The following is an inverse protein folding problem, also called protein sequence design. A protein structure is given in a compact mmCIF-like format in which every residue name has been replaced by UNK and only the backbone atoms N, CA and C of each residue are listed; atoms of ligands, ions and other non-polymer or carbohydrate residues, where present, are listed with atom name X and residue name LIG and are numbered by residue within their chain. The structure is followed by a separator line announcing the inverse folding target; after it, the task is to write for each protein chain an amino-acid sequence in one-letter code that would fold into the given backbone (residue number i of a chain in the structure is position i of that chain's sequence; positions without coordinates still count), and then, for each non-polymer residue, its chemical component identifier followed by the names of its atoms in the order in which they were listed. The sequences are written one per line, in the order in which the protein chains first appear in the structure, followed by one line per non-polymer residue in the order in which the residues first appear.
data_IF_630506799845
#
_entry.id   IF_630506799845
#
_cell.length_a   1.000
_cell.length_b   1.000
_cell.length_c   1.000
_cell.angle_alpha   90.00
_cell.angle_beta   90.00
_cell.angle_gamma   90.00
#
_symmetry.space_group_name_H-M   'P 1'
#
loop_
_entity.id
_entity.type
_entity.pdbx_description
1 polymer ?
#
# COMPACT_ATOMS: atom_id res chain seq x y z
N UNK A 1 -13.41 15.70 -6.90
CA UNK A 1 -12.38 14.96 -8.05
C UNK A 1 -11.85 13.85 -6.96
N UNK A 2 -10.89 13.70 -6.31
CA UNK A 2 -10.02 13.11 -5.32
C UNK A 2 -10.24 12.14 -4.99
N UNK A 3 -11.72 11.74 -4.05
CA UNK A 3 -12.28 10.49 -4.12
C UNK A 3 -12.45 9.58 -5.13
N UNK A 4 -13.02 10.38 -6.73
CA UNK A 4 -12.68 9.50 -8.03
C UNK A 4 -11.47 9.00 -8.33
N UNK A 5 -10.33 9.86 -8.03
CA UNK A 5 -9.24 9.12 -8.66
C UNK A 5 -8.90 8.55 -7.98
N UNK A 6 -8.86 8.13 -6.57
CA UNK A 6 -8.94 6.95 -5.54
C UNK A 6 -9.75 5.66 -5.79
N UNK A 7 -11.06 6.12 -6.31
CA UNK A 7 -11.87 5.05 -6.79
C UNK A 7 -11.42 4.07 -8.71
N UNK A 8 -11.37 4.91 -9.12
CA UNK A 8 -10.51 4.58 -10.52
C UNK A 8 -8.88 3.61 -10.17
N UNK A 9 -7.54 4.46 -9.43
CA UNK A 9 -6.90 3.76 -8.51
C UNK A 9 -6.81 2.00 -8.36
N UNK A 10 -8.10 2.42 -7.43
CA UNK A 10 -8.84 1.08 -6.74
C UNK A 10 -8.96 0.04 -7.85
N UNK A 11 -9.20 0.53 -9.07
CA UNK A 11 -9.73 -0.65 -10.29
C UNK A 11 -8.67 -0.87 -11.37
N UNK A 12 -7.76 0.21 -11.25
CA UNK A 12 -6.29 -0.57 -12.21
C UNK A 12 -5.68 -1.76 -11.61
N UNK A 13 -5.08 -2.28 -12.88
CA UNK A 13 -4.21 -3.54 -12.54
C UNK A 13 -2.71 -2.67 -12.70
N UNK A 14 -1.98 -3.07 -11.48
CA UNK A 14 -0.73 -3.15 -12.14
C UNK A 14 -0.07 -4.38 -12.51
N UNK A 15 1.04 -3.61 -13.21
CA UNK A 15 1.90 -4.37 -13.94
C UNK A 15 3.10 -5.51 -13.22
N UNK A 16 3.50 -4.44 -12.22
CA UNK A 16 4.78 -4.70 -11.42
C UNK A 16 4.69 -4.71 -10.31
N UNK A 17 5.17 -5.03 -9.09
CA UNK A 17 5.75 -4.93 -7.67
C UNK A 17 5.74 -3.36 -7.60
N UNK A 18 7.35 -2.76 -8.33
CA UNK A 18 7.45 -1.24 -7.83
C UNK A 18 5.96 -0.38 -7.88
N UNK A 19 5.66 -0.18 -8.72
CA UNK A 19 4.35 -0.06 -9.36
C UNK A 19 3.15 0.30 -7.94
N UNK A 20 3.26 -0.98 -7.09
CA UNK A 20 2.34 -1.15 -6.08
C UNK A 20 3.00 -0.26 -4.84
N UNK A 21 4.50 0.06 -4.89
CA UNK A 21 4.70 0.97 -4.07
C UNK A 21 4.74 2.17 -4.51
N UNK A 22 5.05 2.47 -5.54
CA UNK A 22 5.04 4.40 -5.97
C UNK A 22 3.22 4.37 -5.75
N UNK A 23 2.55 3.29 -6.13
CA UNK A 23 1.02 3.97 -5.43
C UNK A 23 0.84 4.27 -4.62
N UNK A 24 1.34 3.43 -3.46
CA UNK A 24 1.00 3.15 -1.28
C UNK A 24 1.75 4.32 -1.53
N UNK A 25 3.23 5.16 -1.89
CA UNK A 25 3.50 6.28 -1.78
C UNK A 25 2.72 7.50 -1.67
N UNK A 26 2.44 7.40 -2.55
CA UNK A 26 1.65 8.53 -3.76
C UNK A 26 0.59 8.16 -2.82
N UNK A 27 -0.10 7.77 -2.43
CA UNK A 27 -1.32 7.72 -1.40
C UNK A 27 -0.98 7.78 0.04
N UNK A 28 -0.05 7.76 0.75
CA UNK A 28 0.46 8.27 1.82
C UNK A 28 0.83 9.43 1.81
N UNK A 29 1.26 10.16 0.88
CA UNK A 29 1.59 10.96 0.32
C UNK A 29 0.04 12.35 0.58
N UNK A 30 -1.09 11.48 -0.06
CA UNK A 30 -1.85 12.17 -0.02
C UNK A 30 -2.69 12.36 1.46
N UNK A 31 -2.91 11.30 1.84
CA UNK A 31 -3.19 11.42 3.00
C UNK A 31 -2.40 12.07 4.15
N UNK A 32 -1.30 12.46 3.99
CA UNK A 32 -0.54 13.59 5.35
C UNK A 32 -0.89 14.92 4.64
N UNK A 33 -1.20 15.40 2.88
CA UNK A 33 -1.50 16.49 2.65
C UNK A 33 -3.26 16.76 3.08
N UNK A 34 -4.13 15.67 2.80
CA UNK A 34 -5.37 15.64 2.88
C UNK A 34 -5.91 14.86 3.87
N UNK A 35 -5.99 15.43 5.15
CA UNK A 35 -6.48 13.67 5.91
C UNK A 35 -7.69 13.77 5.99
N UNK A 36 -8.56 14.74 5.54
CA UNK A 36 -10.22 14.86 5.68
C UNK A 36 -10.39 13.15 4.23
N UNK A 37 -9.42 13.37 3.46
CA UNK A 37 -9.73 11.81 2.31
C UNK A 37 -9.24 10.53 2.98
N UNK A 38 -9.39 10.25 4.39
CA UNK A 38 -8.59 8.96 4.88
C UNK A 38 -9.65 7.85 4.47
N UNK A 39 -10.94 8.03 4.33
CA UNK A 39 -12.08 6.98 3.82
C UNK A 39 -11.78 6.57 2.35
N UNK A 40 -11.44 7.33 1.99
CA UNK A 40 -11.09 6.90 0.25
C UNK A 40 -9.92 6.18 -0.12
N UNK A 41 -9.06 7.07 0.85
CA UNK A 41 -7.85 6.35 0.56
C UNK A 41 -7.46 5.05 1.03
N UNK A 42 -8.20 4.68 2.72
CA UNK A 42 -7.80 3.32 2.96
C UNK A 42 -9.09 2.23 2.45
N UNK A 43 -10.07 2.85 1.53
CA UNK A 43 -10.89 2.35 0.25
C UNK A 43 -9.84 1.07 -0.68
N UNK A 44 -9.23 2.66 -1.06
CA UNK A 44 -8.20 2.49 -2.16
C UNK A 44 -6.99 1.58 -1.77
N UNK A 45 -6.58 1.75 -0.52
CA UNK A 45 -5.90 0.57 -0.01
C UNK A 45 -6.16 -0.96 -0.25
N UNK A 46 -7.09 -0.99 0.15
CA UNK A 46 -7.80 -2.57 0.70
C UNK A 46 -8.43 -3.14 -0.43
N UNK A 47 -9.12 -2.12 -1.67
CA UNK A 47 -9.54 -2.47 -2.86
C UNK A 47 -7.91 -3.12 -3.54
N UNK A 48 -6.69 -2.10 -3.53
CA UNK A 48 -5.73 -2.50 -4.28
C UNK A 48 -4.76 -3.64 -3.65
N UNK A 49 -5.15 -3.97 -2.31
CA UNK A 49 -4.63 -5.18 -1.73
C UNK A 49 -4.66 -6.66 -2.26
N UNK A 50 -6.41 -6.66 -2.38
CA UNK A 50 -6.91 -7.57 -2.66
C UNK A 50 -7.30 -7.89 -3.86
N UNK A 51 -6.55 -6.62 -4.93
CA UNK A 51 -6.40 -6.98 -6.79
C UNK A 51 -4.88 -7.88 -6.63
N UNK A 52 -4.43 -7.56 -5.89
CA UNK A 52 -2.44 -7.70 -6.43
C UNK A 52 -2.03 -8.50 -5.19
N UNK A 53 -2.28 -9.56 -4.57
CA UNK A 53 -1.81 -10.27 -3.81
C UNK A 53 -0.38 -10.78 -4.05
N UNK A 54 0.05 -11.74 -5.06
CA UNK A 54 1.19 -11.69 -5.46
C UNK A 54 2.13 -10.33 -5.51
N UNK A 55 1.88 -9.10 -5.77
CA UNK A 55 2.39 -8.01 -5.80
C UNK A 55 3.08 -7.76 -4.06
N UNK A 56 2.34 -7.88 -3.23
CA UNK A 56 1.91 -7.09 -1.57
C UNK A 56 3.00 -8.44 -1.41
N UNK A 57 2.31 -9.97 -1.38
CA UNK A 57 3.65 -10.44 -0.89
C UNK A 57 5.05 -10.41 -1.25
N UNK A 58 5.60 -10.41 -2.47
CA UNK A 58 6.98 -9.88 -3.07
C UNK A 58 7.56 -9.00 -2.05
N UNK A 59 6.70 -7.55 -2.19
CA UNK A 59 7.16 -6.37 -1.31
C UNK A 59 6.99 -6.66 -0.06
N UNK A 60 6.30 -7.78 0.68
CA UNK A 60 5.74 -7.81 2.29
C UNK A 60 6.81 -7.41 2.70
N UNK A 61 8.57 -7.85 2.69
CA UNK A 61 9.39 -7.58 3.39
C UNK A 61 9.88 -6.02 3.18
N UNK A 62 9.61 -5.25 2.41
CA UNK A 62 10.08 -4.08 2.27
C UNK A 62 9.09 -3.20 2.74
N UNK A 63 7.84 -3.59 2.36
CA UNK A 63 6.59 -2.63 3.37
C UNK A 63 6.90 -3.28 5.13
N UNK A 64 7.55 -3.88 5.33
CA UNK A 64 7.38 -4.35 6.52
C UNK A 64 9.25 -4.18 7.45
N UNK A 65 10.15 -4.23 6.34
CA UNK A 65 11.25 -3.73 6.54
C UNK A 65 11.85 -2.38 6.38
N UNK A 66 11.05 -1.53 5.50
CA UNK A 66 11.88 0.23 4.85
C UNK A 66 10.79 1.15 6.22
N UNK A 67 9.91 0.49 6.95
CA UNK A 67 9.61 1.68 7.45
C UNK A 67 10.18 1.24 9.22
N UNK A 68 10.56 2.36 9.82
CA UNK A 68 10.80 2.42 11.85
C UNK A 68 9.73 1.92 12.16
N UNK A 69 8.69 1.46 11.69
CA UNK A 69 7.29 1.55 12.39
C UNK A 69 7.05 -0.26 12.69
N UNK A 70 7.61 -0.98 12.90
CA UNK A 70 7.46 -2.71 12.85
C UNK A 70 9.23 -3.52 13.24
N UNK A 71 10.08 -2.46 13.49
CA UNK A 71 10.51 -2.68 14.82
C UNK A 71 10.53 -3.11 16.28
N UNK A 72 10.94 -3.98 16.99
CA UNK A 72 10.73 -4.13 18.01
C UNK A 72 9.57 -3.71 19.02
N UNK A 73 9.79 -1.75 18.68
CA UNK A 73 8.76 -1.15 19.52
C UNK A 73 7.50 -1.37 18.26
N UNK A 74 6.66 -1.20 18.92
CA UNK A 74 5.12 -1.26 18.72
C UNK A 74 4.47 0.46 18.49
N UNK A 75 4.04 0.53 17.14
CA UNK A 75 3.73 2.00 16.10
C UNK A 75 2.28 2.53 16.99
N UNK A 76 2.38 3.70 17.03
CA UNK A 76 1.03 4.22 17.67
C UNK A 76 -0.06 3.95 16.91
N UNK A 77 -1.16 3.03 17.15
CA UNK A 77 -2.29 2.54 16.69
C UNK A 77 -2.87 2.98 15.92
N UNK A 78 -2.91 4.69 16.10
CA UNK A 78 -3.91 5.29 15.59
C UNK A 78 -3.42 6.13 13.97
N UNK A 79 -2.04 6.20 13.75
CA UNK A 79 -1.52 6.69 12.91
C UNK A 79 -1.85 6.39 11.27
N UNK A 80 -2.87 7.38 10.86
CA UNK A 80 -3.15 7.01 9.35
C UNK A 80 -2.53 6.17 8.17
N UNK A 81 -1.38 6.07 8.61
CA UNK A 81 0.01 5.91 7.44
C UNK A 81 -0.25 4.35 7.83
N UNK A 82 -0.25 4.29 8.79
CA UNK A 82 -0.13 2.81 9.74
C UNK A 82 -0.93 1.75 9.07
N UNK A 83 -2.56 2.72 9.55
CA UNK A 83 -3.66 1.97 9.04
C UNK A 83 -3.44 1.90 7.71
N UNK A 84 -3.13 3.04 6.78
CA UNK A 84 -3.42 2.19 5.33
C UNK A 84 -2.60 1.28 4.61
N UNK A 85 -1.43 1.26 5.55
CA UNK A 85 -0.31 0.14 5.07
C UNK A 85 -1.30 -1.29 5.61
N UNK A 86 -1.51 -1.40 6.78
CA UNK A 86 -2.20 -2.42 7.10
C UNK A 86 -3.60 -3.09 6.60
N UNK A 87 -4.31 -2.19 5.95
CA UNK A 87 -5.40 -2.23 4.84
C UNK A 87 -4.81 -2.86 3.93
N UNK A 88 -3.86 -2.44 3.11
CA UNK A 88 -3.20 -2.79 1.71
C UNK A 88 -2.92 -4.57 2.00
N UNK A 89 -2.36 -4.44 3.70
CA UNK A 89 -1.51 -6.18 3.59
C UNK A 89 -2.81 -7.00 4.09
N UNK A 90 -3.35 -6.95 4.69
CA UNK A 90 -4.42 -7.52 5.26
C UNK A 90 -5.51 -7.99 4.46
N UNK A 91 -5.60 -7.07 3.41
CA UNK A 91 -6.71 -7.23 2.05
C UNK A 91 -6.18 -8.21 1.07
N UNK A 92 -4.48 -7.93 1.07
CA UNK A 92 -3.92 -9.43 0.24
C UNK A 92 -3.94 -10.51 0.95
N UNK A 93 -4.16 -10.70 1.88
CA UNK A 93 -3.63 -11.90 2.93
C UNK A 93 -4.59 -13.48 1.93
N UNK A 94 -6.00 -12.94 1.72
CA UNK A 94 -6.62 -14.27 1.11
C UNK A 94 -6.21 -14.49 -0.38
N UNK A 95 -5.68 -13.94 -1.09
CA UNK A 95 -5.45 -14.18 -2.50
C UNK A 95 -3.44 -14.69 -2.22
N UNK A 96 -2.65 -14.28 -0.78
CA UNK A 96 -1.48 -15.12 -0.69
C UNK A 96 -1.35 -15.11 0.33
N UNK A 97 -1.72 -16.25 1.13
CA UNK A 97 -1.58 -16.68 2.65
C UNK A 97 0.06 -16.74 3.22
N UNK A 98 1.22 -17.23 2.03
CA UNK A 98 2.29 -17.20 2.33
C UNK A 98 3.25 -16.28 2.92
N UNK A 99 2.16 -15.03 2.32
CA UNK A 99 3.42 -13.76 3.34
C UNK A 99 2.70 -13.59 4.87
N UNK A 100 2.14 -14.75 5.39
CA UNK A 100 1.89 -14.79 7.22
C UNK A 100 3.05 -14.56 7.53
N UNK A 101 3.80 -15.65 7.18
CA UNK A 101 4.80 -15.94 7.95
C UNK A 101 6.04 -14.57 8.03
N UNK A 102 5.77 -14.07 7.37
CA UNK A 102 6.51 -12.42 7.59
C UNK A 102 5.95 -11.46 8.35
N UNK A 103 4.69 -12.13 8.83
CA UNK A 103 4.08 -10.84 10.07
C UNK A 103 4.49 -10.74 10.94
N UNK A 104 5.00 -9.46 12.04
CA UNK A 104 5.53 -9.72 13.29
C UNK A 104 4.02 -10.28 13.99
N UNK A 105 4.66 -9.74 15.42
CA UNK A 105 3.21 -10.90 16.59
C UNK A 105 2.15 -9.87 16.64
N UNK A 106 2.80 -8.82 17.08
CA UNK A 106 1.64 -7.38 17.07
C UNK A 106 0.78 -7.24 16.27
N UNK A 107 0.57 -7.58 14.89
CA UNK A 107 0.07 -7.50 13.87
C UNK A 107 -1.47 -8.44 13.74
N UNK A 108 -1.42 -9.31 14.78
CA UNK A 108 -2.82 -9.66 15.28
C UNK A 108 -3.51 -8.94 16.01
N UNK A 109 -2.79 -7.84 16.77
CA UNK A 109 -3.25 -7.15 17.77
C UNK A 109 -4.10 -6.06 17.05
N UNK A 110 -3.04 -5.95 15.93
CA UNK A 110 -3.70 -4.36 15.16
C UNK A 110 -4.95 -4.97 14.24
N UNK A 111 -4.92 -6.10 14.11
CA UNK A 111 -5.86 -6.81 13.19
C UNK A 111 -7.76 -6.41 14.04
N UNK A 112 -7.33 -7.26 14.86
CA UNK A 112 -8.53 -6.48 16.10
C UNK A 112 -9.14 -5.40 16.13
N UNK A 113 -8.34 -4.61 16.32
CA UNK A 113 -8.32 -2.86 16.48
C UNK A 113 -9.35 -2.59 15.31
N UNK A 114 -8.15 -2.85 13.85
CA UNK A 114 -8.84 -2.88 12.71
C UNK A 114 -10.23 -3.01 12.14
N UNK A 115 -10.70 -4.14 13.01
CA UNK A 115 -11.91 -5.07 12.83
C UNK A 115 -13.21 -4.06 13.44
N UNK A 116 -12.64 -3.96 14.60
CA UNK A 116 -13.83 -2.40 15.32
C UNK A 116 -14.11 -1.07 14.47
N UNK A 117 -12.76 -0.47 14.18
CA UNK A 117 -12.65 0.77 13.72
C UNK A 117 -12.92 0.69 11.99
N UNK A 118 -13.24 -0.27 11.29
CA UNK A 118 -13.03 -0.14 9.72
C UNK A 118 -13.77 -1.65 9.58
N UNK A 119 -14.76 -2.46 10.07
CA UNK A 119 -14.73 -3.39 9.33
C UNK A 119 -14.96 -3.57 7.79
N UNK A 120 -16.14 -2.98 7.38
CA UNK A 120 -16.63 -3.11 5.96
C UNK A 120 -15.12 -2.86 5.24
N UNK A 121 -13.97 -2.58 5.44
CA UNK A 121 -12.33 -2.75 4.64
C UNK A 121 -11.91 -3.72 4.44
N UNK A 122 -11.98 -4.59 5.76
CA UNK A 122 -11.49 -5.98 5.99
C UNK A 122 -11.86 -6.70 5.34
N UNK A 123 -11.47 -7.18 4.20
CA UNK A 123 -12.11 -8.95 3.42
C UNK A 123 -12.23 -9.50 4.73
N UNK A 124 -13.46 -10.34 4.72
CA UNK A 124 -13.49 -11.47 5.90
C UNK A 124 -12.54 -12.20 6.21
N UNK A 125 -11.62 -12.14 6.92
CA UNK A 125 -10.36 -13.22 6.91
C UNK A 125 -10.64 -14.25 8.10
N UNK A 126 -10.89 -15.51 7.99
CA UNK A 126 -10.94 -16.22 8.75
C UNK A 126 -9.36 -16.28 9.11
N UNK A 127 -8.50 -15.94 9.50
CA UNK A 127 -7.25 -16.02 10.03
C UNK A 127 -7.12 -16.11 11.53
N UNK A 128 -6.81 -17.84 11.70
CA UNK A 128 -6.40 -17.93 12.99
C UNK A 128 -5.10 -17.58 13.16
N UNK A 129 -4.92 -17.04 13.99
CA UNK A 129 -4.22 -15.86 14.75
C UNK A 129 -3.65 -16.31 16.09
N UNK A 130 -3.72 -18.07 15.83
CA UNK A 130 -3.59 -18.43 17.30
C UNK A 130 -1.85 -18.38 17.71
N UNK A 131 -1.93 -17.46 18.47
CA UNK A 131 -1.01 -17.05 19.59
C UNK A 131 -1.33 -17.05 21.35
N UNK A 132 -1.66 -18.45 21.75
CA UNK A 132 -2.25 -18.14 22.83
C UNK A 132 -1.52 -16.82 23.76
N UNK A 133 -2.95 -16.23 24.12
CA UNK A 133 -2.43 -15.36 25.03
C UNK A 133 -3.69 -14.62 25.75
N UNK A 134 -3.88 -14.80 26.65
CA UNK A 134 -5.06 -14.50 27.63
C UNK A 134 -5.35 -13.06 27.06
N UNK A 135 -6.51 -11.98 27.31
CA UNK A 135 -6.96 -10.98 26.95
C UNK A 135 -7.05 -10.15 28.61
N UNK A 136 -5.44 -9.80 28.95
CA UNK A 136 -5.71 -9.13 30.37
C UNK A 136 -6.57 -7.71 30.16
N UNK A 137 -7.96 -7.90 30.08
CA UNK A 137 -8.58 -6.48 30.86
C UNK A 137 -7.52 -5.11 31.09
N UNK A 138 -7.72 -3.81 30.11
CA UNK A 138 -8.24 -2.78 30.83
C UNK A 138 -8.41 -1.77 29.55
N UNK A 139 -9.23 -1.86 28.72
CA UNK A 139 -9.68 -0.79 27.65
C UNK A 139 -10.43 -0.21 28.74
N UNK A 140 -9.49 1.34 29.20
CA UNK A 140 -10.57 2.36 29.58
C UNK A 140 -10.30 3.24 28.41
N UNK A 141 -11.39 3.66 27.79
CA UNK A 141 -11.00 4.60 26.68
C UNK A 141 -11.90 5.91 27.13
N UNK A 142 -10.91 7.07 27.22
CA UNK A 142 -11.66 8.25 27.41
C UNK A 142 -12.43 9.13 26.08
N UNK A 143 -13.54 8.75 26.20
CA UNK A 143 -14.61 9.41 25.63
C UNK A 143 -14.16 11.18 25.86
N UNK A 144 -13.29 11.42 24.87
CA UNK A 144 -13.07 13.32 24.20
C UNK A 144 -12.76 13.32 23.23
N UNK A 145 -13.62 13.80 22.12
CA UNK A 145 -12.82 14.29 21.24
C UNK A 145 -12.93 16.19 21.08
N UNK A 146 -11.69 16.31 20.85
CA UNK A 146 -11.54 17.90 20.87
C UNK A 146 -11.97 18.36 19.78
N UNK A 147 -13.11 19.13 19.63
CA UNK A 147 -13.37 20.17 18.98
C UNK A 147 -12.41 21.30 18.66
N UNK A 148 -11.68 21.53 17.43
CA UNK A 148 -10.89 22.71 17.18
C UNK A 148 -11.44 23.47 16.10
N UNK A 149 -12.01 24.43 16.93
CA UNK A 149 -12.17 25.75 16.52
C UNK A 149 -10.73 26.37 16.24
N UNK A 150 -10.49 27.25 15.50
CA UNK A 150 -11.15 28.67 14.60
C UNK A 150 -9.94 28.58 13.76
N UNK A 151 -9.91 28.76 12.77
CA UNK A 151 -10.23 30.47 11.92
C UNK A 151 -10.53 30.94 10.22
N UNK A 152 -10.96 31.57 10.14
CA UNK A 152 -11.24 32.54 9.16
C UNK A 152 -10.82 32.36 7.89
N UNK A 153 -11.83 32.79 6.63
CA UNK A 153 -11.87 32.59 5.32
C UNK A 153 -11.25 33.26 4.67
N UNK A 154 -10.43 32.85 3.29
CA UNK A 154 -10.37 33.31 2.00
C UNK A 154 -10.91 32.43 0.82
N UNK A 155 -11.92 32.27 0.43
CA UNK A 155 -13.17 31.17 0.26
C UNK A 155 -12.29 30.71 -1.10
N UNK A 156 -11.44 31.30 -1.90
CA UNK A 156 -11.37 30.99 -3.40
C UNK A 156 -9.99 30.73 -4.02
N UNK A 157 -8.98 31.40 -3.31
CA UNK A 157 -7.31 31.30 -3.43
C UNK A 157 -6.85 29.30 -2.80
N UNK A 158 -6.93 29.07 -2.04
CA UNK A 158 -6.72 28.51 -1.29
C UNK A 158 -7.02 27.43 -1.86
N UNK A 159 -8.54 26.55 -1.72
CA UNK A 159 -8.75 25.98 -2.56
C UNK A 159 -8.29 25.33 -4.29
N UNK A 160 -7.88 26.51 -4.74
CA UNK A 160 -7.01 26.64 -5.75
C UNK A 160 -5.91 25.93 -5.95
N UNK A 161 -5.25 26.65 -5.09
CA UNK A 161 -3.84 25.92 -4.50
C UNK A 161 -3.80 24.45 -3.62
N UNK A 162 -4.76 24.23 -3.02
CA UNK A 162 -5.10 23.02 -2.52
C UNK A 162 -5.62 21.72 -3.24
N UNK A 163 -6.65 22.40 -4.99
CA UNK A 163 -6.56 21.26 -5.80
C UNK A 163 -5.03 21.35 -6.88
N UNK A 164 -4.43 22.38 -7.31
CA UNK A 164 -3.26 22.55 -7.39
C UNK A 164 -2.37 21.27 -6.91
N UNK A 165 -2.20 21.56 -5.99
CA UNK A 165 -1.40 20.49 -5.05
C UNK A 165 -1.92 19.17 -5.08
N UNK A 166 -3.09 19.05 -4.92
CA UNK A 166 -3.20 17.48 -5.16
C UNK A 166 -3.25 17.54 -6.57
N UNK A 167 -3.81 17.95 -7.60
CA UNK A 167 -3.29 17.48 -9.04
C UNK A 167 -1.80 17.51 -9.43
N UNK A 168 -1.25 18.13 -9.00
CA UNK A 168 0.49 17.90 -9.14
C UNK A 168 0.72 16.62 -8.02
N UNK A 169 0.00 16.56 -6.65
CA UNK A 169 0.91 14.83 -6.17
C UNK A 169 0.14 13.59 -6.80
N UNK A 170 -1.16 13.93 -7.44
CA UNK A 170 -1.61 12.28 -8.73
C UNK A 170 -1.03 12.70 -9.58
N UNK A 171 -0.68 13.63 -10.52
CA UNK A 171 -0.18 13.74 -11.18
C UNK A 171 1.14 12.67 -11.61
N UNK A 172 2.27 13.45 -10.14
CA UNK A 172 3.26 12.33 -9.90
C UNK A 172 3.17 11.13 -9.57
N UNK A 173 2.21 10.56 -9.01
CA UNK A 173 1.81 9.50 -9.05
C UNK A 173 1.89 8.60 -9.89
N UNK A 174 0.82 9.10 -10.58
CA UNK A 174 0.27 9.05 -12.38
C UNK A 174 1.48 8.72 -12.99
N UNK A 175 2.16 9.78 -13.16
CA UNK A 175 3.60 9.68 -13.63
C UNK A 175 4.51 8.71 -13.59
N UNK A 176 4.41 8.42 -12.29
CA UNK A 176 6.54 7.51 -11.66
C UNK A 176 5.42 6.37 -11.83
N UNK A 177 4.07 5.76 -11.97
CA UNK A 177 3.32 4.63 -12.15
C UNK A 177 3.88 4.27 -13.56
N UNK A 178 3.04 5.51 -14.77
CA UNK A 178 3.85 5.40 -15.88
C UNK A 178 5.19 4.85 -16.84
N UNK A 179 6.02 5.70 -16.06
CA UNK A 179 7.47 5.55 -16.38
C UNK A 179 7.60 4.69 -15.85
N UNK A 180 7.39 3.98 -14.61
CA UNK A 180 7.60 2.95 -14.52
C UNK A 180 6.95 1.84 -15.35
N UNK A 181 5.76 1.37 -15.90
CA UNK A 181 4.84 0.70 -17.08
C UNK A 181 6.24 0.75 -18.05
N UNK A 182 6.59 2.27 -18.47
CA UNK A 182 7.41 2.36 -20.00
C UNK A 182 8.54 1.36 -19.46
N UNK A 183 9.40 1.64 -18.50
CA UNK A 183 10.74 1.25 -18.30
C UNK A 183 10.69 -0.63 -18.50
N UNK A 184 8.96 -1.14 -17.85
CA UNK A 184 9.05 -2.68 -18.12
C UNK A 184 8.88 -3.17 -19.74
N UNK A 185 8.59 -1.91 -20.05
CA UNK A 185 7.99 -2.15 -21.69
C UNK A 185 9.45 -2.05 -22.48
N UNK A 186 10.27 -0.94 -22.46
CA UNK A 186 11.31 -0.95 -23.07
C UNK A 186 12.37 -1.53 -22.50
N UNK A 187 12.83 -2.47 -21.05
CA UNK A 187 13.31 -2.86 -20.37
C UNK A 187 13.36 -4.86 -21.21
N UNK A 188 11.66 -5.33 -21.65
CA UNK A 188 11.50 -6.42 -21.67
C UNK A 188 12.71 -6.79 -23.07
N UNK A 189 13.20 -5.55 -23.92
CA UNK A 189 13.70 -5.29 -25.48
C UNK A 189 15.08 -5.92 -25.99
N UNK A 190 15.54 -6.39 -24.38
CA UNK A 190 17.57 -6.36 -24.71
C UNK A 190 17.85 -7.85 -24.18
N UNK A 191 16.49 -8.63 -24.41
CA UNK A 191 17.19 -10.65 -24.38
C UNK A 191 16.06 -11.09 -25.21
N UNK A 192 17.22 -11.09 -25.98
CA UNK A 192 16.47 -11.65 -27.09
C UNK A 192 17.43 -11.85 -28.49
N UNK A 193 19.06 -11.68 -28.35
CA UNK A 193 19.47 -11.69 -29.92
C UNK A 193 21.13 -12.39 -29.23
N UNK A 194 21.23 -13.46 -29.28
CA UNK A 194 22.70 -14.49 -29.49
C UNK A 194 22.32 -15.81 -29.61
N UNK A 195 21.88 -16.32 -30.48
CA UNK A 195 21.86 -17.43 -31.16
C UNK A 195 22.00 -17.22 -32.48
N UNK A 196 23.27 -17.19 -32.53
CA UNK A 196 23.89 -17.13 -33.77
C UNK A 196 24.88 -18.68 -33.87
N UNK A 197 24.70 -19.81 -34.47
CA UNK A 197 25.15 -20.69 -34.96
C UNK A 197 26.63 -20.61 -35.68
N UNK A 198 27.18 -20.84 -35.06
CA UNK A 198 28.04 -21.57 -36.86
C UNK A 198 29.27 -22.86 -36.32
N UNK A 199 29.22 -23.50 -37.58
CA UNK A 199 29.87 -24.33 -37.51
C UNK A 199 31.18 -24.62 -38.27
N UNK A 200 31.79 -25.74 -38.43
CA UNK A 200 33.11 -25.87 -39.15
C UNK A 200 34.35 -25.57 -38.20
N UNK A 201 35.67 -26.44 -37.97
CA UNK A 201 36.01 -27.41 -38.45
C UNK A 201 37.16 -27.52 -37.79
N UNK A 202 37.13 -29.15 -36.87
CA UNK A 202 38.02 -29.49 -36.71
C UNK A 202 38.60 -30.85 -37.65
N UNK A 203 39.10 -30.94 -37.87
CA UNK A 203 39.97 -31.98 -38.73
C UNK A 203 41.70 -32.06 -38.51
N UNK A 204 42.05 -32.73 -37.38
CA UNK A 204 43.30 -33.35 -37.71
C UNK A 204 43.33 -34.67 -37.04
N UNK A 205 43.36 -36.20 -36.97
CA UNK A 205 43.88 -37.39 -36.34
C UNK A 205 44.40 -37.51 -37.62
N UNK A 206 46.52 -37.69 -37.51
CA UNK A 206 46.91 -38.83 -37.70
C UNK A 206 48.30 -38.23 -37.24
#
# INVERSE_FOLDING_TARGET
MRRRLHQLLSRCRLVSPPCLLSLLDGLLSNLRRYPDDRDSIWKCAASVGSRHPAFVEVCVSSLLRTHPWLSDQEPFREDPAYITVLLLVLNALPGAPGMKAHFPRHLAASRAYLAELVPHLLTNIDVDFSSGVKPSTNLCIPAKRPCLEERHATPSLERTQGLLNFLASSLLMVRSLLDECVRLLLGSQSSGALVKTESASNLDVM
#
